data_IF_322024461953
#
_entry.id   IF_322024461953
#
_cell.length_a   1.000
_cell.length_b   1.000
_cell.length_c   1.000
_cell.angle_alpha   90.00
_cell.angle_beta   90.00
_cell.angle_gamma   90.00
#
_symmetry.space_group_name_H-M   'P 1'
#
loop_
_entity.id
_entity.type
_entity.pdbx_description
1 polymer ?
#
# COMPACT_ATOMS: atom_id res chain seq x y z
N UNK A 1 15.64 4.12 3.17
CA UNK A 1 14.81 4.34 2.23
C UNK A 1 13.99 5.86 2.06
N UNK A 2 14.95 6.69 2.02
CA UNK A 2 14.72 7.81 2.57
C UNK A 2 14.24 8.88 0.89
N UNK A 3 14.29 8.60 -0.10
CA UNK A 3 13.20 9.13 -1.22
C UNK A 3 11.81 9.09 -1.29
N UNK A 4 11.15 8.01 -0.33
CA UNK A 4 9.59 8.19 -0.41
C UNK A 4 9.56 9.30 0.69
N UNK A 5 8.23 10.08 0.05
CA UNK A 5 8.11 11.10 0.80
C UNK A 5 7.38 10.30 2.31
N UNK A 6 7.63 11.91 2.77
CA UNK A 6 6.89 10.83 4.50
C UNK A 6 5.43 12.20 4.50
N UNK A 7 4.66 11.63 5.08
CA UNK A 7 3.42 12.51 5.43
C UNK A 7 3.79 13.11 6.69
N UNK A 8 3.12 14.45 6.58
CA UNK A 8 3.39 15.26 8.19
C UNK A 8 3.33 14.37 9.28
N UNK A 9 4.47 14.43 10.23
CA UNK A 9 4.44 14.29 11.50
C UNK A 9 4.73 12.70 11.58
N UNK A 10 5.25 12.52 10.37
CA UNK A 10 5.74 10.65 10.37
C UNK A 10 7.56 10.68 10.63
N UNK A 11 7.16 9.49 10.94
CA UNK A 11 8.74 8.93 11.31
C UNK A 11 9.27 8.05 10.31
N UNK A 12 10.41 7.72 9.66
CA UNK A 12 10.80 6.72 9.19
C UNK A 12 10.85 5.62 9.58
N UNK A 13 10.71 4.39 9.12
CA UNK A 13 10.91 3.04 10.07
C UNK A 13 12.41 3.10 9.70
N UNK A 14 13.04 2.72 11.38
CA UNK A 14 14.19 2.51 11.59
C UNK A 14 14.68 0.88 10.82
N UNK A 15 14.98 1.41 9.33
CA UNK A 15 15.45 0.14 8.33
C UNK A 15 16.77 0.54 7.89
N UNK A 16 18.01 0.12 8.32
CA UNK A 16 19.59 -0.04 7.98
C UNK A 16 19.58 -1.00 7.13
N UNK A 17 19.67 -0.71 5.82
CA UNK A 17 19.90 -1.66 4.84
C UNK A 17 21.50 -1.49 4.19
N UNK A 18 22.56 -2.74 4.94
CA UNK A 18 23.66 -2.72 4.95
C UNK A 18 23.94 -2.44 3.24
N UNK A 19 25.39 -1.73 3.17
CA UNK A 19 25.89 -1.87 2.09
C UNK A 19 27.06 -3.04 1.91
N UNK A 20 26.63 -4.35 1.44
CA UNK A 20 27.39 -5.58 1.10
C UNK A 20 28.41 -5.46 -0.42
N UNK A 21 28.25 -4.31 -0.74
CA UNK A 21 28.97 -4.36 -2.21
C UNK A 21 30.45 -4.52 -2.15
N UNK A 22 30.90 -5.60 -2.69
CA UNK A 22 32.01 -5.39 -3.13
C UNK A 22 32.92 -5.77 -4.51
N UNK A 23 33.53 -4.54 -4.71
CA UNK A 23 33.62 -4.16 -6.40
C UNK A 23 35.28 -3.66 -6.76
N UNK A 24 36.15 -3.59 -7.79
CA UNK A 24 37.07 -3.04 -7.33
C UNK A 24 36.74 -1.80 -7.77
N UNK A 25 36.44 -0.93 -8.19
CA UNK A 25 35.54 0.13 -7.98
C UNK A 25 34.44 0.77 -7.43
N UNK A 26 34.31 1.89 -7.17
CA UNK A 26 33.32 2.84 -6.49
C UNK A 26 31.73 2.48 -7.24
N UNK A 27 31.97 2.02 -8.38
CA UNK A 27 30.58 2.08 -9.69
C UNK A 27 30.73 0.48 -9.95
N UNK A 28 29.17 -0.14 -8.66
CA UNK A 28 29.48 -1.39 -8.91
C UNK A 28 29.34 -2.17 -9.95
N UNK A 29 28.59 -1.81 -11.17
CA UNK A 29 27.55 -1.68 -12.10
C UNK A 29 28.65 -1.14 -13.60
N UNK A 30 29.39 -1.40 -14.20
CA UNK A 30 29.90 -0.77 -15.34
C UNK A 30 28.64 -0.64 -16.55
N UNK A 31 28.09 0.63 -16.24
CA UNK A 31 27.29 0.81 -17.26
C UNK A 31 27.70 0.89 -19.15
N UNK A 32 27.06 -0.34 -19.85
CA UNK A 32 27.57 -0.24 -21.12
C UNK A 32 28.83 -0.61 -21.53
N UNK A 33 29.48 -1.95 -20.12
CA UNK A 33 30.47 -2.56 -20.44
C UNK A 33 29.89 -4.25 -20.93
N UNK A 34 28.60 -4.33 -20.14
CA UNK A 34 28.08 -5.90 -20.13
C UNK A 34 26.79 -5.46 -20.30
N UNK A 35 25.77 -6.50 -20.59
CA UNK A 35 24.32 -6.62 -21.14
C UNK A 35 23.69 -6.57 -19.64
N UNK A 36 22.68 -6.30 -19.03
CA UNK A 36 22.23 -6.74 -17.69
C UNK A 36 22.29 -7.84 -17.55
N UNK A 37 21.68 -8.83 -18.50
CA UNK A 37 21.05 -10.28 -18.35
C UNK A 37 22.52 -10.96 -18.28
N UNK A 38 23.82 -10.56 -18.77
CA UNK A 38 25.22 -11.56 -18.62
C UNK A 38 25.72 -10.86 -17.93
N UNK A 39 25.51 -9.82 -16.69
CA UNK A 39 26.06 -9.14 -15.81
C UNK A 39 26.71 -10.07 -14.22
N UNK A 40 25.85 -10.97 -14.36
CA UNK A 40 26.20 -12.10 -12.92
C UNK A 40 27.04 -13.22 -13.17
N UNK A 41 27.53 -13.48 -14.13
CA UNK A 41 28.43 -14.43 -14.81
C UNK A 41 30.08 -13.61 -14.22
N UNK A 42 29.97 -12.74 -15.34
CA UNK A 42 30.78 -11.70 -14.88
C UNK A 42 31.48 -11.24 -13.99
N UNK A 43 31.05 -10.71 -13.15
CA UNK A 43 30.82 -10.30 -11.53
C UNK A 43 31.12 -11.43 -10.85
N UNK A 44 30.57 -12.49 -11.05
CA UNK A 44 30.94 -13.66 -9.89
C UNK A 44 32.16 -13.83 -10.15
N UNK A 45 32.90 -14.07 -11.12
CA UNK A 45 34.22 -14.31 -11.97
C UNK A 45 35.05 -13.81 -11.41
N UNK A 46 34.92 -11.89 -11.77
CA UNK A 46 35.44 -10.94 -10.67
C UNK A 46 35.43 -11.35 -9.06
N UNK A 47 34.79 -11.21 -8.84
CA UNK A 47 34.34 -11.28 -7.11
C UNK A 47 35.22 -12.34 -6.83
N UNK A 48 35.42 -13.71 -7.31
CA UNK A 48 36.11 -14.25 -7.05
C UNK A 48 37.44 -14.42 -6.77
N UNK A 49 38.50 -13.61 -8.00
CA UNK A 49 39.76 -13.02 -8.02
C UNK A 49 39.99 -12.28 -7.28
N UNK A 50 39.20 -11.16 -7.22
CA UNK A 50 39.31 -9.86 -6.22
C UNK A 50 39.09 -10.17 -4.82
N UNK A 51 38.43 -11.06 -4.20
CA UNK A 51 37.73 -11.57 -2.91
C UNK A 51 37.66 -12.84 -2.60
N UNK A 52 38.87 -13.78 -2.87
CA UNK A 52 38.85 -15.18 -2.83
C UNK A 52 38.35 -15.77 -1.26
N UNK A 53 38.50 -14.59 -0.02
CA UNK A 53 37.91 -14.97 0.64
C UNK A 53 36.47 -14.70 0.65
N UNK A 54 35.54 -14.08 -0.15
CA UNK A 54 34.51 -14.06 0.25
C UNK A 54 33.62 -15.07 0.25
N UNK A 55 32.87 -15.36 1.45
CA UNK A 55 31.78 -16.67 1.34
C UNK A 55 30.88 -16.29 0.80
N UNK A 56 30.07 -17.64 -0.07
CA UNK A 56 29.18 -17.63 -0.73
C UNK A 56 27.88 -16.48 -0.79
N UNK A 57 27.40 -16.46 0.71
CA UNK A 57 26.44 -15.81 0.86
C UNK A 57 26.52 -14.16 0.89
N UNK A 58 28.18 -13.67 1.14
CA UNK A 58 28.57 -12.06 0.92
C UNK A 58 28.23 -12.01 -0.39
N UNK A 59 29.02 -13.21 -1.49
CA UNK A 59 28.99 -12.76 -3.06
C UNK A 59 27.53 -12.81 -3.81
N UNK A 60 26.89 -13.51 -3.43
CA UNK A 60 25.28 -13.76 -3.75
C UNK A 60 24.75 -11.95 -2.94
N UNK A 61 24.96 -11.58 -1.87
CA UNK A 61 23.91 -9.88 -1.29
C UNK A 61 25.29 -9.43 -2.05
N UNK A 62 26.23 -9.29 -2.24
CA UNK A 62 27.24 -8.58 -2.93
C UNK A 62 26.66 -8.30 -4.36
N UNK A 63 26.50 -9.59 -5.20
CA UNK A 63 25.93 -9.71 -6.79
C UNK A 63 24.49 -8.80 -6.99
N UNK A 64 23.68 -9.28 -5.76
CA UNK A 64 22.46 -9.15 -5.34
C UNK A 64 22.14 -7.02 -5.45
N UNK A 65 22.93 -6.67 -4.82
CA UNK A 65 23.38 -4.79 -4.79
C UNK A 65 24.04 -4.51 -5.78
N UNK A 66 24.88 -5.22 -6.30
CA UNK A 66 25.83 -4.81 -7.71
C UNK A 66 24.54 -4.63 -8.68
N UNK A 67 24.14 -5.31 -8.73
CA UNK A 67 23.10 -6.12 -9.99
C UNK A 67 21.62 -5.48 -9.55
N UNK A 68 21.13 -5.65 -8.92
CA UNK A 68 19.66 -5.77 -9.34
C UNK A 68 19.18 -4.57 -8.40
N UNK A 69 19.74 -3.82 -8.05
CA UNK A 69 19.68 -2.25 -7.07
C UNK A 69 20.61 -1.00 -8.04
N UNK A 70 22.19 -1.66 -7.61
CA UNK A 70 22.58 -0.25 -8.61
C UNK A 70 22.64 -0.13 -9.79
N UNK A 71 22.84 -1.77 -10.48
CA UNK A 71 22.98 -2.22 -12.10
C UNK A 71 21.32 -1.56 -12.46
N UNK A 72 20.03 -1.86 -12.05
CA UNK A 72 18.98 -1.33 -12.52
C UNK A 72 18.71 0.15 -12.49
N UNK A 73 19.28 0.74 -11.58
CA UNK A 73 19.16 2.13 -11.13
C UNK A 73 20.11 2.91 -12.34
N UNK A 74 21.30 2.21 -12.59
CA UNK A 74 22.30 3.10 -13.83
C UNK A 74 21.75 2.63 -15.01
N UNK A 75 21.11 1.32 -15.57
CA UNK A 75 20.25 1.12 -16.47
C UNK A 75 19.01 1.70 -16.66
N UNK A 76 17.98 1.95 -15.54
CA UNK A 76 17.12 2.78 -15.82
C UNK A 76 17.49 4.44 -16.24
N UNK A 77 18.41 5.13 -15.89
CA UNK A 77 18.79 6.61 -15.42
C UNK A 77 19.57 6.85 -16.84
N UNK A 78 20.25 5.87 -17.44
CA UNK A 78 21.17 5.78 -18.14
C UNK A 78 22.70 6.72 -18.07
N UNK A 79 22.95 6.32 -16.57
CA UNK A 79 24.30 7.13 -16.06
C UNK A 79 24.99 6.35 -15.35
N UNK A 80 26.17 6.14 -14.91
CA UNK A 80 26.80 5.40 -14.02
C UNK A 80 26.13 5.85 -12.81
N UNK A 81 26.00 5.53 -11.44
CA UNK A 81 25.75 5.30 -10.35
C UNK A 81 26.86 4.65 -8.85
N UNK A 82 27.60 5.80 -8.51
CA UNK A 82 28.79 5.48 -8.16
C UNK A 82 27.71 5.30 -6.40
N UNK A 83 28.32 3.90 -5.69
CA UNK A 83 28.20 3.56 -4.08
C UNK A 83 28.18 4.61 -3.58
N UNK A 84 28.67 5.68 -3.53
CA UNK A 84 29.22 6.50 -2.48
C UNK A 84 28.28 7.52 -2.44
N UNK A 85 27.18 7.68 -3.62
CA UNK A 85 26.20 8.64 -3.90
C UNK A 85 24.85 7.88 -2.79
N UNK A 86 24.68 6.66 -2.95
CA UNK A 86 23.75 5.94 -2.28
C UNK A 86 23.69 5.42 -0.91
N UNK A 87 25.19 5.93 -0.33
CA UNK A 87 25.08 5.61 0.87
C UNK A 87 25.60 6.19 1.97
N UNK A 88 26.10 6.37 3.26
CA UNK A 88 26.03 7.23 4.83
C UNK A 88 26.85 6.42 5.33
N UNK A 89 27.64 6.88 6.01
CA UNK A 89 28.34 5.74 7.58
C UNK A 89 27.15 5.95 8.66
N UNK A 90 26.77 5.04 9.24
CA UNK A 90 26.56 5.31 10.86
C UNK A 90 27.79 5.23 11.68
N UNK A 91 27.11 5.91 13.08
CA UNK A 91 27.93 6.12 14.59
C UNK A 91 28.80 5.43 14.48
N UNK A 92 28.87 4.09 14.33
CA UNK A 92 29.92 2.56 14.31
C UNK A 92 31.11 2.75 12.54
N UNK A 93 30.89 3.81 11.81
CA UNK A 93 31.43 3.55 10.76
C UNK A 93 31.26 2.57 9.31
N UNK A 94 30.05 1.74 9.74
CA UNK A 94 29.82 0.81 9.14
C UNK A 94 28.87 1.60 8.04
N UNK A 95 29.24 1.51 6.05
CA UNK A 95 28.14 1.59 5.30
C UNK A 95 26.87 0.90 5.42
N UNK A 96 25.49 2.21 4.73
CA UNK A 96 24.47 1.56 4.76
C UNK A 96 23.71 2.26 3.66
N UNK A 97 22.90 1.59 2.96
CA UNK A 97 22.08 2.28 1.80
C UNK A 97 21.09 3.66 1.92
N UNK A 98 21.72 4.38 1.69
CA UNK A 98 20.87 5.99 1.81
C UNK A 98 20.14 6.33 0.52
N UNK A 99 19.09 6.69 -0.07
CA UNK A 99 18.46 7.11 -0.68
C UNK A 99 18.07 8.44 -1.04
N UNK A 100 18.88 9.40 -0.60
CA UNK A 100 18.29 10.48 -0.24
C UNK A 100 18.43 11.41 -1.60
N UNK A 101 19.64 10.64 -2.36
CA UNK A 101 20.30 11.39 -3.39
C UNK A 101 19.54 11.41 -4.77
N UNK A 102 18.42 10.33 -4.59
CA UNK A 102 17.64 9.73 -5.58
C UNK A 102 16.77 10.57 -6.29
N UNK A 103 15.88 11.62 -5.61
CA UNK A 103 15.20 12.72 -5.79
C UNK A 103 16.26 13.48 -6.57
N UNK A 104 17.70 13.74 -6.23
CA UNK A 104 18.06 14.77 -7.56
C UNK A 104 18.18 13.85 -8.65
N UNK A 105 18.66 12.74 -8.85
CA UNK A 105 18.95 11.59 -9.98
C UNK A 105 17.44 11.85 -10.72
N UNK A 106 16.75 11.76 -9.87
CA UNK A 106 15.01 11.47 -10.58
C UNK A 106 14.67 12.97 -11.15
N UNK A 107 14.92 13.77 -10.75
CA UNK A 107 15.23 14.73 -10.96
C UNK A 107 15.55 15.60 -12.30
N UNK A 108 17.46 15.41 -12.78
CA UNK A 108 17.78 15.44 -13.43
C UNK A 108 17.74 14.88 -15.00
N UNK A 109 17.45 13.12 -14.93
CA UNK A 109 16.14 12.47 -15.56
C UNK A 109 15.58 12.78 -16.37
N UNK A 110 14.55 13.57 -15.77
CA UNK A 110 12.93 14.07 -15.29
C UNK A 110 13.43 15.12 -16.94
N UNK A 111 14.06 16.28 -16.71
CA UNK A 111 15.00 17.48 -16.94
C UNK A 111 15.65 17.11 -18.57
N UNK A 112 16.43 16.29 -18.42
CA UNK A 112 16.64 15.34 -19.62
C UNK A 112 15.77 15.26 -20.72
N UNK A 113 14.14 14.74 -20.46
CA UNK A 113 13.38 14.23 -20.61
C UNK A 113 12.74 15.08 -22.02
N UNK A 114 12.04 15.01 -23.25
CA UNK A 114 11.92 16.14 -23.75
C UNK A 114 10.05 16.40 -23.32
N UNK A 115 9.49 17.80 -23.27
CA UNK A 115 8.53 18.32 -22.98
C UNK A 115 7.33 17.58 -23.46
N UNK A 116 6.10 17.30 -22.43
CA UNK A 116 4.99 16.72 -22.84
C UNK A 116 4.17 16.95 -24.52
N UNK A 117 3.83 18.50 -24.78
CA UNK A 117 3.21 19.02 -25.99
C UNK A 117 3.94 18.77 -27.18
N UNK A 118 5.30 18.55 -27.46
CA UNK A 118 5.90 19.32 -28.47
C UNK A 118 6.77 17.66 -28.74
N UNK A 119 6.18 16.89 -29.35
CA UNK A 119 6.82 15.74 -30.42
C UNK A 119 7.39 14.66 -29.66
N UNK A 120 7.39 14.64 -28.39
CA UNK A 120 8.06 13.95 -27.55
C UNK A 120 7.25 12.51 -27.29
N UNK A 121 5.72 12.35 -27.59
CA UNK A 121 5.37 11.53 -27.25
C UNK A 121 6.12 9.58 -28.07
N UNK A 122 6.52 10.27 -29.32
CA UNK A 122 7.08 8.62 -29.49
C UNK A 122 8.46 8.60 -28.63
N UNK A 123 9.14 9.61 -28.60
CA UNK A 123 10.33 9.38 -27.43
C UNK A 123 9.85 8.91 -26.09
N UNK A 124 9.17 9.41 -25.63
CA UNK A 124 9.10 9.18 -23.90
C UNK A 124 8.25 7.99 -24.43
N UNK A 125 7.76 7.06 -25.23
CA UNK A 125 6.90 5.79 -25.32
C UNK A 125 8.16 4.91 -25.63
N UNK A 126 9.17 4.93 -25.84
CA UNK A 126 10.55 4.27 -26.83
C UNK A 126 11.36 3.86 -25.34
N UNK A 127 11.18 5.25 -24.06
CA UNK A 127 11.93 5.00 -23.60
C UNK A 127 11.37 4.26 -22.20
N UNK A 128 10.03 4.78 -22.18
CA UNK A 128 8.82 3.70 -21.61
C UNK A 128 9.01 2.06 -22.24
N UNK A 129 9.00 1.80 -22.55
CA UNK A 129 9.48 0.71 -23.58
C UNK A 129 10.32 0.30 -22.94
N UNK A 130 11.66 0.52 -23.08
CA UNK A 130 12.73 0.18 -22.45
C UNK A 130 12.78 -0.18 -21.38
N UNK A 131 12.26 0.92 -20.32
CA UNK A 131 11.97 0.93 -18.78
C UNK A 131 11.47 -0.18 -18.46
N UNK A 132 10.22 -0.51 -19.20
CA UNK A 132 9.51 -1.79 -18.98
C UNK A 132 10.22 -2.91 -19.14
N UNK A 133 10.64 -2.88 -20.58
CA UNK A 133 11.64 -4.70 -20.53
C UNK A 133 12.22 -4.72 -19.44
N UNK A 134 13.04 -3.62 -19.20
CA UNK A 134 14.52 -3.60 -17.75
C UNK A 134 13.85 -3.50 -16.60
N UNK A 135 12.79 -3.79 -16.31
CA UNK A 135 11.81 -3.32 -14.89
C UNK A 135 11.19 -4.78 -15.13
N UNK A 136 10.98 -5.41 -16.03
CA UNK A 136 10.65 -7.37 -16.12
C UNK A 136 11.73 -7.71 -15.94
N UNK A 137 12.43 -7.66 -16.55
CA UNK A 137 14.12 -8.31 -16.54
C UNK A 137 14.78 -8.16 -15.14
N UNK A 138 15.00 -7.01 -14.40
CA UNK A 138 15.07 -6.67 -13.03
C UNK A 138 13.98 -7.67 -12.11
N UNK A 139 12.87 -7.83 -12.09
CA UNK A 139 11.96 -8.45 -11.31
C UNK A 139 12.19 -10.05 -11.86
N UNK A 140 11.63 -10.76 -13.02
CA UNK A 140 12.72 -11.77 -12.72
C UNK A 140 13.32 -12.57 -11.82
N UNK A 141 14.50 -11.03 -12.48
CA UNK A 141 15.83 -12.34 -11.71
C UNK A 141 15.94 -11.86 -10.44
N UNK A 142 15.35 -10.97 -9.44
CA UNK A 142 14.50 -10.80 -8.63
C UNK A 142 14.06 -11.73 -8.05
N UNK A 143 12.98 -12.29 -8.41
CA UNK A 143 12.19 -13.42 -7.83
C UNK A 143 12.96 -14.99 -8.36
N UNK A 144 13.70 -15.28 -8.92
CA UNK A 144 14.97 -16.26 -8.96
C UNK A 144 15.69 -16.48 -7.69
N UNK A 145 16.31 -14.84 -7.69
CA UNK A 145 17.29 -14.91 -6.91
C UNK A 145 16.61 -14.85 -5.36
N UNK A 146 15.65 -14.61 -5.21
CA UNK A 146 14.79 -14.41 -3.97
C UNK A 146 14.75 -16.15 -3.19
N UNK A 147 14.34 -16.44 -3.89
CA UNK A 147 14.40 -18.34 -3.74
C UNK A 147 15.71 -18.63 -3.58
N UNK A 148 17.14 -18.08 -4.05
CA UNK A 148 18.49 -18.54 -3.13
C UNK A 148 19.37 -18.06 -1.79
N UNK A 149 18.42 -16.81 -1.44
CA UNK A 149 18.68 -16.13 -0.42
C UNK A 149 18.95 -17.21 0.69
N UNK A 150 19.66 -17.06 2.20
CA UNK A 150 19.62 -18.13 3.05
C UNK A 150 19.14 -17.37 4.16
N UNK A 151 18.83 -17.79 5.49
CA UNK A 151 18.11 -17.24 6.27
C UNK A 151 19.01 -16.13 7.06
N UNK A 152 19.94 -15.49 6.42
CA UNK A 152 20.48 -14.46 6.98
C UNK A 152 19.34 -13.33 6.56
N UNK A 153 19.73 -12.40 8.09
CA UNK A 153 18.66 -11.40 8.45
C UNK A 153 19.24 -10.15 7.65
N UNK A 154 19.90 -9.69 6.83
CA UNK A 154 20.86 -9.16 6.15
C UNK A 154 20.51 -9.28 4.56
N UNK A 155 19.78 -10.21 4.37
CA UNK A 155 19.24 -10.95 3.13
C UNK A 155 18.14 -10.53 3.00
N UNK A 156 17.03 -10.78 3.62
CA UNK A 156 15.63 -10.33 3.77
C UNK A 156 16.11 -8.61 3.81
N UNK A 157 17.02 -7.95 4.43
CA UNK A 157 16.85 -6.30 4.15
C UNK A 157 17.20 -5.99 2.48
N UNK A 158 18.15 -6.19 2.41
CA UNK A 158 18.51 -6.77 0.71
C UNK A 158 17.74 -6.45 -0.40
N UNK A 159 17.18 -7.35 -0.03
CA UNK A 159 16.09 -8.28 -0.79
C UNK A 159 14.69 -6.96 -0.76
N UNK A 160 14.61 -6.66 0.35
CA UNK A 160 13.27 -5.91 0.61
C UNK A 160 13.72 -4.29 -0.20
N UNK A 161 15.44 -4.13 -0.01
CA UNK A 161 15.49 -3.00 -0.65
C UNK A 161 15.40 -2.67 -1.47
N UNK A 162 15.64 -3.67 -2.55
CA UNK A 162 15.48 -3.91 -4.15
C UNK A 162 14.16 -4.25 -4.36
N UNK A 163 13.07 -4.66 -3.68
CA UNK A 163 12.02 -5.24 -4.00
C UNK A 163 11.18 -3.35 -4.07
N UNK A 164 11.72 -2.33 -3.32
CA UNK A 164 10.82 -1.48 -2.77
C UNK A 164 11.30 -1.00 -3.88
N UNK A 165 12.82 -0.41 -4.51
CA UNK A 165 13.55 0.35 -5.26
C UNK A 165 12.83 -0.19 -7.13
N UNK A 166 12.47 -1.24 -7.09
CA UNK A 166 11.52 -1.93 -8.36
C UNK A 166 10.59 -0.72 -8.42
N UNK A 167 9.51 -1.30 -6.90
CA UNK A 167 8.27 -0.24 -7.23
C UNK A 167 8.34 1.11 -7.45
N UNK A 168 9.03 1.71 -6.95
CA UNK A 168 9.35 2.91 -7.15
C UNK A 168 10.19 3.30 -8.06
N UNK A 169 10.53 2.71 -9.25
CA UNK A 169 11.50 3.12 -10.57
C UNK A 169 10.06 2.53 -11.64
N UNK A 170 9.46 1.64 -11.45
CA UNK A 170 7.85 1.57 -12.08
C UNK A 170 6.82 2.70 -11.70
N UNK A 171 6.70 2.86 -10.27
CA UNK A 171 5.63 4.13 -10.33
C UNK A 171 6.65 5.51 -11.09
N UNK A 172 7.39 5.79 -10.99
CA UNK A 172 8.45 6.75 -11.83
C UNK A 172 8.51 7.00 -13.46
N UNK A 173 8.16 5.61 -13.83
CA UNK A 173 7.60 5.35 -15.60
C UNK A 173 6.47 5.43 -15.72
N UNK A 174 5.51 4.98 -14.90
CA UNK A 174 4.19 5.29 -15.17
C UNK A 174 3.73 7.25 -15.01
N UNK A 175 4.21 7.52 -14.19
CA UNK A 175 3.93 8.69 -13.86
C UNK A 175 4.63 9.79 -14.93
N UNK A 176 6.21 9.40 -15.27
CA UNK A 176 6.40 10.64 -15.77
C UNK A 176 6.69 10.04 -17.45
N UNK A 177 6.83 9.14 -17.86
CA UNK A 177 6.38 8.31 -19.28
C UNK A 177 5.34 7.94 -19.98
N UNK A 178 4.64 7.14 -19.34
CA UNK A 178 3.42 6.73 -19.80
C UNK A 178 3.15 5.17 -19.38
N UNK A 179 1.84 5.29 -18.72
CA UNK A 179 1.25 3.73 -18.37
C UNK A 179 1.53 2.60 -19.39
N UNK A 180 1.98 1.40 -18.95
CA UNK A 180 1.62 0.46 -20.22
C UNK A 180 1.61 -1.06 -19.33
N UNK A 181 1.00 -1.95 -19.55
CA UNK A 181 0.45 -3.28 -19.46
C UNK A 181 1.66 -3.99 -18.91
N UNK A 182 2.91 -3.76 -19.38
CA UNK A 182 4.15 -4.46 -18.73
C UNK A 182 4.80 -3.60 -17.77
N UNK A 183 4.18 -2.32 -17.55
CA UNK A 183 4.67 -1.74 -16.03
C UNK A 183 3.64 -2.37 -15.29
N UNK A 184 2.47 -2.02 -15.18
CA UNK A 184 1.14 -3.15 -14.57
C UNK A 184 1.66 -4.49 -14.28
N UNK A 185 1.97 -5.21 -15.29
CA UNK A 185 2.66 -6.50 -14.22
C UNK A 185 3.34 -6.93 -13.61
N UNK A 186 4.51 -5.79 -13.81
CA UNK A 186 5.73 -5.67 -13.29
C UNK A 186 5.28 -5.22 -11.50
N UNK A 187 4.49 -4.36 -11.86
CA UNK A 187 3.68 -3.89 -9.64
C UNK A 187 2.76 -5.19 -9.53
N UNK A 188 2.43 -5.69 -10.25
CA UNK A 188 1.41 -7.16 -9.95
C UNK A 188 2.15 -8.02 -9.08
N UNK A 189 3.51 -8.61 -9.62
CA UNK A 189 4.24 -8.94 -9.18
C UNK A 189 5.29 -8.70 -7.92
N UNK A 190 5.51 -7.86 -7.83
CA UNK A 190 6.08 -6.95 -6.69
C UNK A 190 5.06 -7.10 -5.43
N UNK A 191 3.64 -6.94 -5.80
CA UNK A 191 3.22 -7.05 -4.57
C UNK A 191 3.38 -7.85 -3.60
N UNK A 192 3.32 -7.91 -2.41
CA UNK A 192 2.73 -8.68 -0.92
C UNK A 192 2.13 -9.98 -2.01
N UNK A 193 2.78 -11.17 -1.34
CA UNK A 193 2.21 -12.44 -0.95
C UNK A 193 1.23 -12.60 0.36
N UNK A 194 0.18 -12.85 0.26
CA UNK A 194 -0.34 -13.39 1.38
C UNK A 194 0.11 -14.49 2.08
N UNK A 195 0.56 -14.19 3.52
CA UNK A 195 1.20 -15.46 4.31
C UNK A 195 0.06 -16.35 4.16
N UNK A 196 0.21 -17.96 3.99
CA UNK A 196 -0.93 -18.62 4.23
C UNK A 196 -1.45 -18.63 5.65
N UNK A 197 -2.57 -18.78 6.30
CA UNK A 197 -3.27 -18.42 7.79
C UNK A 197 -2.49 -19.09 9.14
N UNK A 198 -1.78 -19.90 8.37
CA UNK A 198 -1.25 -20.70 9.72
C UNK A 198 0.36 -20.34 9.35
N UNK A 199 1.13 -19.66 9.01
CA UNK A 199 2.07 -19.27 9.04
C UNK A 199 3.13 -18.07 9.40
N UNK A 200 3.02 -17.83 11.06
CA UNK A 200 3.02 -16.53 11.47
C UNK A 200 4.58 -16.50 11.52
N UNK A 201 5.08 -16.78 10.65
CA UNK A 201 6.61 -16.37 10.41
C UNK A 201 6.96 -16.41 8.98
N UNK A 202 5.92 -16.51 7.92
CA UNK A 202 6.68 -16.08 6.22
C UNK A 202 5.71 -14.96 5.87
N UNK A 203 5.87 -13.62 6.95
CA UNK A 203 5.58 -12.02 6.08
C UNK A 203 6.58 -11.95 5.90
N UNK A 204 7.11 -11.68 4.32
CA UNK A 204 8.46 -10.90 3.45
C UNK A 204 8.27 -9.47 4.14
N UNK A 205 7.67 -9.17 4.73
CA UNK A 205 7.46 -7.72 5.49
C UNK A 205 8.10 -7.43 6.51
N UNK A 206 9.38 -7.08 6.60
CA UNK A 206 9.60 -6.13 7.77
C UNK A 206 9.48 -5.73 8.38
N UNK A 207 8.20 -4.78 8.19
CA UNK A 207 7.70 -3.63 8.93
C UNK A 207 6.32 -3.88 9.97
N UNK A 208 6.36 -5.44 9.67
CA UNK A 208 5.25 -5.92 10.43
C UNK A 208 5.62 -5.60 11.89
N UNK A 209 6.37 -5.90 12.60
CA UNK A 209 6.16 -5.61 14.04
C UNK A 209 6.65 -4.09 14.44
N UNK A 210 7.28 -2.77 13.27
CA UNK A 210 6.69 -1.79 13.48
C UNK A 210 5.85 -1.07 13.37
N UNK A 211 4.91 -1.69 12.59
CA UNK A 211 3.55 -1.22 12.76
C UNK A 211 2.71 -1.75 13.41
N UNK A 212 2.90 -3.10 14.21
CA UNK A 212 2.62 -3.13 15.18
C UNK A 212 2.74 -2.52 16.27
N UNK A 213 3.56 -2.07 16.44
CA UNK A 213 4.06 -1.28 17.78
C UNK A 213 3.50 -0.06 17.51
N UNK A 214 3.47 0.48 15.96
CA UNK A 214 2.29 1.94 16.00
C UNK A 214 1.53 1.77 15.79
N UNK A 215 0.79 0.72 16.49
CA UNK A 215 -0.81 0.40 16.82
C UNK A 215 -1.70 0.08 15.43
N UNK A 216 -0.97 -0.35 14.28
CA UNK A 216 -1.13 -0.78 13.11
C UNK A 216 -2.28 -2.15 13.46
N UNK A 217 -3.28 -2.73 13.31
CA UNK A 217 -4.10 -3.84 13.04
C UNK A 217 -3.19 -4.93 12.33
N UNK A 218 -3.22 -6.13 12.75
CA UNK A 218 -2.61 -7.31 12.35
C UNK A 218 -3.66 -7.61 10.76
N UNK A 219 -4.54 -7.38 11.14
CA UNK A 219 -5.76 -7.57 10.21
C UNK A 219 -5.76 -6.60 8.45
N UNK A 220 -5.53 -5.59 9.39
CA UNK A 220 -5.65 -4.57 8.06
C UNK A 220 -4.53 -4.48 7.63
N UNK A 221 -3.30 -5.05 7.91
CA UNK A 221 -1.72 -4.70 7.24
C UNK A 221 -1.86 -6.03 6.33
N UNK A 222 -2.29 -7.21 6.85
CA UNK A 222 -2.52 -8.00 5.72
C UNK A 222 -2.67 -7.59 4.82
N UNK A 223 -4.26 -7.28 4.90
CA UNK A 223 -5.17 -6.83 3.71
C UNK A 223 -4.23 -5.74 3.12
N UNK A 224 -3.50 -4.81 3.44
CA UNK A 224 -3.18 -3.48 2.81
C UNK A 224 -2.13 -4.13 2.05
N UNK A 225 -1.40 -5.28 2.46
CA UNK A 225 -0.19 -5.58 2.45
C UNK A 225 -0.61 -6.31 0.87
N UNK A 226 -2.03 -7.32 0.58
CA UNK A 226 -2.09 -7.73 -0.95
C UNK A 226 -3.14 -6.46 -1.89
N UNK A 227 -3.14 -5.18 -1.52
CA UNK A 227 -3.58 -4.43 -2.02
C UNK A 227 -2.20 -3.04 -2.80
N UNK A 228 -1.46 -3.34 -2.22
CA UNK A 228 -0.19 -2.12 -1.92
C UNK A 228 1.30 -2.48 -2.26
N UNK A 229 1.51 -1.90 -3.30
CA UNK A 229 3.16 -2.19 -3.62
C UNK A 229 3.95 -1.88 -2.11
N UNK A 230 5.64 -2.55 -2.54
CA UNK A 230 6.31 -2.05 -1.54
C UNK A 230 6.35 -0.70 -0.88
N UNK A 231 6.66 0.11 -1.89
CA UNK A 231 6.54 1.63 -1.65
C UNK A 231 5.48 2.00 -1.02
N UNK A 232 4.19 1.68 -1.37
CA UNK A 232 2.80 2.21 -0.83
C UNK A 232 2.95 1.56 1.05
N UNK A 233 3.53 0.72 1.03
CA UNK A 233 3.72 -0.50 2.36
C UNK A 233 4.61 0.10 3.46
N UNK A 234 5.74 1.15 2.94
CA UNK A 234 6.39 1.80 3.76
C UNK A 234 6.13 3.57 3.74
N UNK A 235 4.86 3.82 3.04
CA UNK A 235 4.91 5.12 3.06
C UNK A 235 3.65 5.07 4.50
N UNK A 236 3.07 3.87 4.07
CA UNK A 236 1.33 3.95 5.18
C UNK A 236 2.62 3.07 6.94
N UNK A 237 3.63 2.46 6.78
CA UNK A 237 4.50 2.40 8.35
C UNK A 237 4.85 3.56 8.81
N UNK A 238 5.03 4.57 7.81
CA UNK A 238 5.36 5.94 8.25
C UNK A 238 4.41 6.68 9.00
N UNK A 239 3.27 6.58 9.00
CA UNK A 239 2.13 7.42 9.34
C UNK A 239 1.77 6.85 10.75
N UNK A 240 1.39 7.68 11.52
CA UNK A 240 1.48 7.71 12.60
C UNK A 240 0.10 7.17 13.17
N UNK A 241 -0.16 6.18 13.59
CA UNK A 241 -2.03 5.74 13.83
C UNK A 241 -1.90 6.30 15.28
N UNK A 242 -3.21 7.50 15.06
CA UNK A 242 -3.87 7.92 16.33
C UNK A 242 -4.17 6.89 17.29
N UNK A 243 -3.31 6.75 18.63
CA UNK A 243 -3.89 5.73 19.61
C UNK A 243 -5.48 5.94 19.79
N UNK A 244 -5.79 4.96 19.23
CA UNK A 244 -7.62 4.64 20.02
C UNK A 244 -7.56 3.95 20.75
N UNK A 245 -8.13 4.08 22.08
CA UNK A 245 -8.25 3.21 23.10
C UNK A 245 -8.64 2.04 22.97
N UNK A 246 -8.41 1.40 21.79
CA UNK A 246 -9.21 0.05 21.16
C UNK A 246 -7.68 -1.01 20.94
N UNK A 247 -7.41 -1.73 21.50
CA UNK A 247 -6.08 -2.58 21.79
C UNK A 247 -6.59 -3.75 20.68
N UNK A 248 -5.36 -3.76 19.52
CA UNK A 248 -5.48 -4.68 18.34
C UNK A 248 -4.51 -5.70 18.48
N UNK A 249 -4.67 -6.26 19.95
CA UNK A 249 -3.74 -7.48 20.29
C UNK A 249 -4.62 -8.39 19.95
N UNK A 250 -5.49 -8.48 20.07
CA UNK A 250 -6.67 -9.72 19.84
C UNK A 250 -6.98 -10.17 18.41
N UNK A 251 -6.23 -9.15 17.36
CA UNK A 251 -6.68 -9.13 16.10
C UNK A 251 -5.57 -10.12 15.14
N UNK A 252 -6.10 -11.15 15.01
CA UNK A 252 -5.35 -12.07 14.50
C UNK A 252 -4.60 -11.75 12.44
N UNK A 253 -3.76 -11.99 12.30
CA UNK A 253 -3.60 -12.28 10.94
C UNK A 253 -4.55 -12.12 9.69
N UNK A 254 -4.58 -13.56 10.20
CA UNK A 254 -6.23 -14.50 9.35
C UNK A 254 -7.56 -14.12 10.23
N UNK A 255 -8.81 -13.87 9.55
CA UNK A 255 -9.82 -13.27 9.97
C UNK A 255 -10.58 -12.04 9.81
N UNK A 256 -10.82 -11.84 11.18
CA UNK A 256 -11.44 -9.90 11.18
C UNK A 256 -10.83 -9.03 12.38
N UNK A 257 -10.61 -8.14 12.20
CA UNK A 257 -10.38 -7.12 13.22
C UNK A 257 -11.64 -7.05 14.22
N UNK A 258 -10.97 -7.89 15.72
CA UNK A 258 -11.56 -7.83 16.41
C UNK A 258 -12.17 -6.58 17.38
N UNK A 259 -11.29 -5.56 17.20
CA UNK A 259 -11.10 -4.20 18.14
C UNK A 259 -12.16 -3.30 17.31
N UNK A 260 -12.62 -3.71 16.17
CA UNK A 260 -13.78 -2.94 15.40
C UNK A 260 -15.06 -3.18 15.32
N UNK A 261 -15.21 -4.30 16.32
CA UNK A 261 -16.67 -4.94 16.30
C UNK A 261 -16.87 -5.06 17.78
N UNK A 262 -18.75 -4.87 17.29
CA UNK A 262 -19.58 -4.74 18.29
C UNK A 262 -19.59 -5.98 18.72
N UNK A 263 -18.95 -6.48 20.38
CA UNK A 263 -19.47 -7.84 20.82
C UNK A 263 -20.97 -7.29 20.88
N UNK A 264 -21.56 -7.97 20.40
CA UNK A 264 -23.07 -8.06 20.74
C UNK A 264 -23.48 -8.79 22.16
N UNK A 265 -22.80 -9.28 22.24
CA UNK A 265 -23.29 -10.01 23.99
C UNK A 265 -22.65 -8.72 24.82
N UNK A 266 -22.04 -8.25 24.93
CA UNK A 266 -21.63 -6.93 26.02
C UNK A 266 -22.17 -5.51 25.36
N UNK A 267 -22.65 -5.53 24.08
CA UNK A 267 -23.20 -4.13 23.68
C UNK A 267 -24.65 -3.19 24.88
N UNK A 268 -24.18 -2.72 25.39
CA UNK A 268 -25.05 -1.92 25.99
C UNK A 268 -25.70 -0.84 25.73
N UNK A 269 -26.90 -0.26 24.25
CA UNK A 269 -27.44 0.99 23.95
C UNK A 269 -27.01 1.88 25.62
N UNK A 270 -27.20 2.82 24.98
CA UNK A 270 -26.77 4.40 25.76
C UNK A 270 -28.34 4.92 26.23
N UNK A 271 -29.17 4.90 26.63
CA UNK A 271 -30.43 5.84 26.76
C UNK A 271 -29.93 7.39 27.21
N UNK A 272 -30.74 8.31 26.91
CA UNK A 272 -30.20 9.85 26.79
C UNK A 272 -30.30 10.31 28.11
N UNK A 273 -31.43 9.40 28.76
CA UNK A 273 -30.84 9.55 30.35
C UNK A 273 -31.10 8.51 31.24
N UNK A 274 -30.39 8.58 32.58
CA UNK A 274 -30.03 7.71 33.68
C UNK A 274 -31.69 7.14 33.68
N UNK A 275 -32.34 5.52 33.49
CA UNK A 275 -33.22 5.15 34.34
C UNK A 275 -34.62 5.45 33.20
N UNK A 276 -34.09 5.74 31.74
CA UNK A 276 -35.04 5.82 31.02
C UNK A 276 -35.24 4.07 30.45
N UNK A 277 -36.90 3.87 30.51
CA UNK A 277 -36.77 2.31 30.03
C UNK A 277 -37.82 2.39 28.32
N UNK A 278 -37.59 3.17 27.88
CA UNK A 278 -38.03 3.26 26.44
C UNK A 278 -37.66 2.05 25.87
N UNK A 279 -38.53 1.75 25.00
CA UNK A 279 -38.39 -0.06 24.02
C UNK A 279 -37.67 0.59 22.92
N UNK A 280 -37.01 -0.34 22.19
CA UNK A 280 -36.20 -0.17 21.33
C UNK A 280 -37.34 -0.45 19.85
N UNK A 281 -37.26 1.06 18.87
CA UNK A 281 -38.00 0.97 17.53
C UNK A 281 -36.92 0.32 17.02
N UNK A 282 -37.08 -1.40 16.44
CA UNK A 282 -36.48 -2.06 15.52
C UNK A 282 -37.21 -1.70 14.41
N UNK A 283 -36.14 -1.84 13.34
CA UNK A 283 -36.82 -2.11 11.52
C UNK A 283 -36.82 -3.57 11.66
N UNK A 284 -37.41 -3.81 10.58
CA UNK A 284 -37.54 -5.22 10.06
C UNK A 284 -36.53 -5.07 8.88
N UNK A 285 -35.06 -6.06 9.50
CA UNK A 285 -33.94 -6.66 8.34
C UNK A 285 -34.01 -6.70 7.24
N UNK A 286 -35.47 -8.04 7.26
CA UNK A 286 -36.11 -9.00 5.82
C UNK A 286 -35.99 -7.55 4.70
N UNK A 287 -37.03 -6.65 5.48
CA UNK A 287 -37.53 -5.66 4.51
C UNK A 287 -36.63 -4.82 3.49
N UNK A 288 -35.32 -4.51 4.88
CA UNK A 288 -34.42 -3.97 4.22
C UNK A 288 -33.77 -4.62 3.25
N UNK A 289 -33.24 -6.39 3.59
CA UNK A 289 -32.37 -6.98 2.52
C UNK A 289 -33.56 -7.34 1.34
N UNK A 290 -34.07 -7.74 1.30
CA UNK A 290 -35.20 -7.53 0.30
C UNK A 290 -35.19 -6.21 -1.09
N UNK A 291 -35.27 -5.21 -0.38
CA UNK A 291 -34.40 -4.03 -1.45
C UNK A 291 -33.77 -4.18 -1.63
N UNK A 292 -32.57 -4.53 -1.01
CA UNK A 292 -31.15 -4.31 -1.68
C UNK A 292 -31.07 -5.59 -2.54
N UNK A 293 -31.52 -6.67 -2.32
CA UNK A 293 -31.77 -8.22 -3.79
C UNK A 293 -31.91 -7.50 -4.69
N UNK A 294 -33.33 -6.75 -4.63
CA UNK A 294 -33.85 -6.12 -6.32
C UNK A 294 -33.02 -5.01 -6.50
N UNK A 295 -32.12 -4.65 -5.73
CA UNK A 295 -31.25 -3.75 -6.59
C UNK A 295 -31.51 -1.93 -6.51
N UNK A 296 -32.54 -2.10 -5.65
CA UNK A 296 -33.46 -1.13 -4.77
C UNK A 296 -32.63 -0.51 -3.79
N UNK A 297 -32.93 1.09 -3.27
CA UNK A 297 -31.92 2.03 -2.32
C UNK A 297 -33.49 1.83 -1.13
N UNK A 298 -33.27 1.49 0.03
CA UNK A 298 -33.86 1.21 0.73
C UNK A 298 -33.81 2.55 1.79
N UNK A 299 -35.21 3.26 2.12
CA UNK A 299 -35.02 4.40 2.90
C UNK A 299 -35.54 4.17 4.12
N UNK A 300 -35.23 4.47 5.23
CA UNK A 300 -36.53 4.69 6.36
C UNK A 300 -37.12 5.69 6.41
N UNK A 301 -38.59 5.60 7.00
CA UNK A 301 -39.55 6.38 7.01
C UNK A 301 -39.59 6.85 8.35
N UNK A 302 -38.99 7.70 9.39
CA UNK A 302 -39.37 7.81 10.77
C UNK A 302 -40.23 8.97 10.84
N UNK A 303 -41.57 8.77 11.04
CA UNK A 303 -42.89 9.19 11.56
C UNK A 303 -43.09 9.41 13.01
N UNK A 304 -43.39 10.07 13.96
CA UNK A 304 -44.02 10.39 15.25
C UNK A 304 -45.00 11.27 15.24
N UNK A 305 -46.31 10.44 15.92
CA UNK A 305 -47.69 10.63 16.09
C UNK A 305 -47.91 11.61 16.51
N UNK A 306 -48.66 12.02 17.09
CA UNK A 306 -49.48 13.11 17.71
C UNK A 306 -49.69 12.80 19.60
N UNK A 307 -49.61 11.11 19.28
CA UNK A 307 -49.47 10.78 21.10
C UNK A 307 -48.47 10.69 20.84
N UNK A 308 -47.09 10.55 20.21
CA UNK A 308 -45.79 10.85 20.84
C UNK A 308 -44.72 9.32 20.63
N UNK A 309 -45.95 8.89 19.68
CA UNK A 309 -45.04 7.16 19.37
C UNK A 309 -44.86 7.25 18.57
N UNK A 310 -43.31 6.66 18.11
CA UNK A 310 -42.20 6.84 16.80
C UNK A 310 -42.53 5.74 16.69
N UNK A 311 -42.38 5.63 15.16
CA UNK A 311 -42.34 4.33 14.58
C UNK A 311 -41.27 4.63 12.74
N UNK A 312 -40.64 3.74 12.55
CA UNK A 312 -39.78 3.10 11.61
C UNK A 312 -40.60 2.80 10.81
N UNK A 313 -40.92 2.86 8.91
CA UNK A 313 -40.79 2.07 8.09
C UNK A 313 -39.84 1.93 7.10
N UNK A 314 -39.40 0.43 6.24
CA UNK A 314 -38.76 0.77 4.91
C UNK A 314 -39.63 1.00 3.97
N UNK A 315 -39.18 2.05 3.57
CA UNK A 315 -39.71 2.71 2.13
C UNK A 315 -38.50 2.36 0.73
N UNK A 316 -38.85 2.47 -0.22
CA UNK A 316 -37.77 2.83 -1.35
C UNK A 316 -37.63 4.67 -1.89
N UNK A 317 -36.61 4.40 -2.22
CA UNK A 317 -36.52 5.58 -2.86
C UNK A 317 -36.85 5.35 -4.04
N UNK A 318 -37.83 6.57 -4.83
CA UNK A 318 -38.21 6.63 -6.52
C UNK A 318 -37.18 7.41 -7.07
N UNK A 319 -36.95 6.79 -8.29
CA UNK A 319 -35.99 7.12 -9.17
C UNK A 319 -36.79 7.95 -10.37
N UNK A 320 -38.31 6.72 -10.60
CA UNK A 320 -38.90 7.80 -11.59
C UNK A 320 -39.54 9.00 -12.03
N UNK A 321 -38.77 9.86 -12.55
CA UNK A 321 -38.96 10.74 -13.14
C UNK A 321 -40.19 10.84 -14.05
N UNK A 322 -41.52 11.12 -14.12
CA UNK A 322 -42.44 11.71 -15.08
C UNK A 322 -42.68 13.40 -14.71
N UNK A 323 -43.41 13.31 -13.34
CA UNK A 323 -44.07 14.55 -12.99
C UNK A 323 -44.16 15.00 -11.86
N UNK A 324 -43.24 14.27 -10.78
CA UNK A 324 -42.88 14.33 -9.10
C UNK A 324 -41.77 14.66 -8.39
N UNK A 325 -41.45 15.50 -7.37
CA UNK A 325 -40.32 16.18 -6.87
C UNK A 325 -39.74 14.63 -6.14
N UNK A 326 -38.46 15.03 -6.87
CA UNK A 326 -37.45 13.68 -6.02
C UNK A 326 -37.64 13.32 -4.58
N UNK A 327 -37.35 12.17 -4.30
CA UNK A 327 -37.19 11.99 -2.91
C UNK A 327 -36.09 12.09 -2.43
N UNK A 328 -35.70 13.20 -1.06
CA UNK A 328 -35.36 13.85 -0.24
C UNK A 328 -34.64 12.47 0.67
N UNK A 329 -33.62 12.18 1.17
CA UNK A 329 -33.14 11.67 1.98
C UNK A 329 -32.10 11.89 2.48
N UNK A 330 -31.31 11.45 3.67
CA UNK A 330 -30.11 11.69 4.75
C UNK A 330 -29.61 10.66 5.06
N UNK A 331 -28.16 10.62 4.22
CA UNK A 331 -27.58 9.34 4.41
C UNK A 331 -26.77 9.50 5.91
N UNK A 332 -27.48 8.23 6.71
CA UNK A 332 -26.28 8.58 8.07
C UNK A 332 -25.23 7.14 7.91
N UNK A 333 -24.15 7.66 8.30
CA UNK A 333 -22.83 6.37 8.52
C UNK A 333 -22.19 6.85 9.84
N UNK A 334 -22.11 5.06 10.37
CA UNK A 334 -21.49 5.55 12.00
C UNK A 334 -20.06 5.65 11.86
N UNK A 335 -19.61 5.86 10.37
CA UNK A 335 -17.89 6.06 9.97
C UNK A 335 -18.26 7.12 9.97
N UNK A 336 -17.17 8.18 10.92
CA UNK A 336 -17.10 9.71 10.93
C UNK A 336 -16.51 10.35 9.97
N UNK A 337 -17.33 10.51 9.06
CA UNK A 337 -17.48 11.40 7.93
C UNK A 337 -16.86 12.98 8.61
N UNK A 338 -15.87 14.09 8.21
CA UNK A 338 -15.66 14.67 9.18
C UNK A 338 -16.74 16.10 9.13
N UNK A 339 -17.11 16.85 10.45
CA UNK A 339 -17.83 17.72 10.69
C UNK A 339 -18.58 18.39 9.27
N UNK A 340 -19.96 18.32 9.25
CA UNK A 340 -20.70 19.59 8.87
C UNK A 340 -21.91 20.16 10.31
N UNK A 341 -22.07 21.50 10.47
CA UNK A 341 -22.32 21.76 11.30
C UNK A 341 -23.82 21.54 11.84
N UNK A 342 -24.17 20.76 12.63
CA UNK A 342 -25.64 21.08 13.24
C UNK A 342 -26.32 21.93 13.01
N UNK A 343 -26.88 22.77 12.35
CA UNK A 343 -28.49 23.48 13.01
C UNK A 343 -29.26 22.97 12.84
N UNK A 344 -29.80 22.97 14.28
CA UNK A 344 -31.40 22.64 14.59
C UNK A 344 -32.26 23.05 14.05
N UNK A 345 -33.38 22.00 14.00
CA UNK A 345 -34.79 21.97 13.13
C UNK A 345 -35.57 21.80 14.07
N UNK A 346 -36.69 22.87 14.33
CA UNK A 346 -38.05 22.64 14.54
C UNK A 346 -39.11 22.49 13.61
N UNK A 347 -39.54 21.91 13.16
CA UNK A 347 -40.67 21.53 12.18
C UNK A 347 -40.86 20.11 11.72
N UNK A 348 -42.31 19.68 12.20
CA UNK A 348 -43.11 18.45 11.94
C UNK A 348 -42.78 17.99 10.37
N UNK A 349 -41.76 17.81 9.34
CA UNK A 349 -41.62 16.93 8.20
C UNK A 349 -41.19 15.59 8.25
N UNK A 350 -41.38 14.28 7.79
CA UNK A 350 -40.90 13.12 8.23
C UNK A 350 -39.62 13.31 7.86
N UNK A 351 -38.54 12.72 8.31
CA UNK A 351 -37.05 12.31 7.95
C UNK A 351 -36.95 11.22 6.90
N UNK A 352 -36.25 11.08 5.96
CA UNK A 352 -35.66 9.89 6.00
C UNK A 352 -34.43 9.82 5.88
N UNK A 353 -34.28 8.11 6.70
CA UNK A 353 -32.63 7.99 6.49
C UNK A 353 -32.06 6.67 5.87
N UNK A 354 -30.74 6.98 5.37
CA UNK A 354 -30.03 5.48 4.40
C UNK A 354 -29.78 4.25 5.71
N UNK A 355 -29.96 3.50 5.97
CA UNK A 355 -29.13 2.54 6.87
C UNK A 355 -28.35 1.62 5.91
N UNK A 356 -26.49 2.46 5.61
CA UNK A 356 -25.93 1.64 4.93
C UNK A 356 -25.37 -0.10 5.45
N UNK A 357 -25.63 -1.15 5.73
CA UNK A 357 -24.87 -2.41 6.35
C UNK A 357 -23.51 -2.60 5.52
N UNK A 358 -22.41 -2.47 5.46
CA UNK A 358 -20.84 -2.96 4.71
C UNK A 358 -21.06 -4.22 5.26
N UNK A 359 -21.58 -5.58 4.75
CA UNK A 359 -21.46 -7.21 4.38
C UNK A 359 -20.28 -6.91 3.41
N UNK A 360 -19.65 -7.72 3.74
CA UNK A 360 -18.55 -7.88 2.25
C UNK A 360 -19.33 -7.86 1.20
N UNK A 361 -19.09 -6.93 0.46
CA UNK A 361 -19.14 -7.22 -1.26
C UNK A 361 -17.93 -7.61 -2.05
N UNK A 362 -18.07 -9.08 -2.38
CA UNK A 362 -17.52 -9.66 -3.76
C UNK A 362 -17.98 -8.83 -5.20
N UNK A 363 -17.16 -7.61 -5.59
CA UNK A 363 -17.03 -7.41 -6.95
C UNK A 363 -16.79 -8.24 -7.58
N UNK A 364 -17.94 -8.78 -7.77
CA UNK A 364 -17.29 -10.21 -9.47
C UNK A 364 -19.01 -9.70 -9.81
N UNK A 365 -19.22 -9.59 -11.04
CA UNK A 365 -20.18 -9.95 -12.07
C UNK A 365 -21.12 -8.62 -11.93
N UNK A 366 -21.04 -7.45 -12.60
CA UNK A 366 -22.10 -6.98 -13.62
C UNK A 366 -21.08 -6.86 -14.81
N UNK A 367 -21.99 -7.29 -15.84
CA UNK A 367 -21.82 -7.38 -17.64
C UNK A 367 -23.21 -7.46 -17.74
#
# INVERSE_FOLDING_TARGET
MDHIPLADGARQPALSIPLVVKSASDYPYGHGEDDFISFPEHHLRELRLIHPELGPEDALLSLAQSWLYFGTLTEFFQQPISSNTLTRLNHSGDRFICTSALHEIRSLWIASLPPRPVGGAGFRRRVGRRCGVLLARATWAYEHFQGMVTEDPRARLVMFSIKVMLCSLCHTARVVLCPTPTLDTVLARLSFRPAPVDDSTATDFLLWDYMVQNGWCPYQMNHLATLHSATSMIYLASIPRMKRNIGHENCLRAGCCKASQIDWAAFESLHVAVGCTCEHVLVDEQQIMAKLEDGQIPLLSCMRSTSGDFSIEVIQADIHTVFGTPTFYYAVSHVRLLQYDQKSFQGGRPILFIVLRMGRWSWESIG
#
